data_IF_552501490826
#
_entry.id   IF_552501490826
#
_cell.length_a   1.000
_cell.length_b   1.000
_cell.length_c   1.000
_cell.angle_alpha   90.00
_cell.angle_beta   90.00
_cell.angle_gamma   90.00
#
_symmetry.space_group_name_H-M   'P 1'
#
loop_
_entity.id
_entity.type
_entity.pdbx_description
1 polymer ?
#
# COMPACT_ATOMS: atom_id res chain seq x y z
N UNK A 1 -20.94 11.63 68.77
CA UNK A 1 -20.17 11.14 67.95
C UNK A 1 -20.20 11.89 66.98
N UNK A 2 -19.76 12.81 66.42
CA UNK A 2 -18.19 13.18 66.11
C UNK A 2 -17.91 13.40 64.53
N UNK A 3 -17.52 14.76 64.27
CA UNK A 3 -17.11 14.95 62.58
C UNK A 3 -16.52 14.03 62.12
N UNK A 4 -16.21 14.30 60.64
CA UNK A 4 -14.94 14.67 60.16
C UNK A 4 -15.34 15.10 58.67
N UNK A 5 -15.10 15.39 58.10
CA UNK A 5 -14.13 16.21 57.27
C UNK A 5 -12.41 15.90 56.66
N UNK A 6 -12.76 16.73 55.28
CA UNK A 6 -11.25 16.35 54.37
C UNK A 6 -11.11 15.89 53.58
N UNK A 7 -10.60 16.80 52.52
CA UNK A 7 -9.98 16.34 51.03
C UNK A 7 -8.60 15.44 51.56
N UNK A 8 -8.22 14.96 50.57
CA UNK A 8 -6.79 14.42 50.78
C UNK A 8 -7.21 13.49 49.31
N UNK A 9 -6.51 14.37 48.20
CA UNK A 9 -5.05 14.10 47.30
C UNK A 9 -4.62 12.72 47.55
N UNK A 10 -4.65 11.83 46.33
CA UNK A 10 -3.78 11.03 46.37
C UNK A 10 -3.41 10.82 44.90
N UNK A 11 -2.28 10.85 43.66
CA UNK A 11 -2.03 10.73 42.77
C UNK A 11 -2.45 9.16 42.06
N UNK A 12 -2.48 9.32 41.19
CA UNK A 12 -1.98 8.46 40.15
C UNK A 12 -2.12 8.70 38.56
N UNK A 13 -1.45 9.38 38.12
CA UNK A 13 -1.14 9.18 36.79
C UNK A 13 -1.46 7.84 35.65
N UNK A 14 -2.15 7.43 35.14
CA UNK A 14 -2.00 6.43 34.60
C UNK A 14 -2.61 6.94 33.32
N UNK A 15 -2.40 7.35 32.47
CA UNK A 15 -2.36 7.58 30.98
C UNK A 15 -2.62 6.53 30.02
N UNK A 16 -4.09 6.80 29.56
CA UNK A 16 -4.65 6.59 28.81
C UNK A 16 -4.56 6.86 27.36
N UNK A 17 -3.71 5.75 26.69
CA UNK A 17 -3.35 6.01 25.51
C UNK A 17 -4.96 5.84 24.48
N UNK A 18 -5.42 7.09 24.47
CA UNK A 18 -6.12 6.91 23.31
C UNK A 18 -5.70 6.75 22.10
N UNK A 19 -5.42 5.47 21.62
CA UNK A 19 -4.74 5.44 20.01
C UNK A 19 -5.78 5.87 19.33
N UNK A 20 -5.87 6.99 18.72
CA UNK A 20 -6.76 7.61 17.81
C UNK A 20 -6.41 6.07 16.98
N UNK A 21 -7.92 6.00 16.73
CA UNK A 21 -8.53 4.94 15.23
C UNK A 21 -8.35 6.22 13.91
N UNK A 22 -7.19 5.94 13.19
CA UNK A 22 -7.09 6.89 11.99
C UNK A 22 -7.96 5.95 11.07
N UNK A 23 -9.06 6.36 11.30
CA UNK A 23 -9.47 5.81 9.85
C UNK A 23 -9.49 7.45 9.21
N UNK A 24 -8.42 6.93 8.21
CA UNK A 24 -8.19 7.83 7.24
C UNK A 24 -9.11 7.79 6.47
N UNK A 25 -10.32 8.87 6.12
CA UNK A 25 -10.85 8.95 5.42
C UNK A 25 -10.31 9.29 4.24
N UNK A 26 -10.40 9.28 2.86
CA UNK A 26 -9.22 8.71 1.67
C UNK A 26 -9.32 10.41 1.54
N UNK A 27 -8.64 11.45 2.10
CA UNK A 27 -8.48 12.78 1.38
C UNK A 27 -6.69 12.73 1.03
N UNK A 28 -6.50 12.61 0.35
CA UNK A 28 -4.94 12.68 -0.99
C UNK A 28 -3.95 12.11 -0.25
N UNK A 29 -3.52 10.95 -0.03
CA UNK A 29 -2.37 10.49 0.72
C UNK A 29 -1.16 10.81 0.02
N UNK A 30 -0.56 11.98 0.41
CA UNK A 30 0.66 12.80 -0.10
C UNK A 30 2.28 12.39 0.43
N UNK A 31 2.98 11.38 -0.23
CA UNK A 31 4.10 10.94 0.05
C UNK A 31 5.15 12.18 -0.14
N UNK A 32 6.09 12.75 0.76
CA UNK A 32 6.93 13.20 0.60
C UNK A 32 8.29 12.70 0.17
N UNK A 33 8.65 11.33 0.98
CA UNK A 33 9.68 10.37 1.27
C UNK A 33 9.02 9.02 1.18
N UNK A 34 10.72 8.32 0.28
CA UNK A 34 9.97 7.16 0.02
C UNK A 34 9.69 6.27 1.46
N UNK A 35 10.60 6.73 2.42
CA UNK A 35 9.95 5.79 3.92
C UNK A 35 8.24 6.43 4.20
N UNK A 36 8.19 6.90 4.21
CA UNK A 36 6.81 7.56 4.31
C UNK A 36 5.44 6.38 3.26
N UNK A 37 5.64 6.19 2.48
CA UNK A 37 5.39 5.12 1.64
C UNK A 37 5.34 4.08 2.00
N UNK A 38 6.69 3.43 2.47
CA UNK A 38 6.97 1.84 3.14
C UNK A 38 5.98 1.81 4.01
N UNK A 39 6.21 3.10 5.17
CA UNK A 39 5.39 2.77 6.41
C UNK A 39 3.75 2.61 6.10
N UNK A 40 3.31 3.27 5.16
CA UNK A 40 2.09 2.82 4.73
C UNK A 40 1.40 2.08 4.10
N UNK A 41 2.85 1.25 3.05
CA UNK A 41 2.65 0.38 2.33
C UNK A 41 2.70 -1.31 3.19
N UNK A 42 3.34 -1.10 4.67
CA UNK A 42 3.41 -2.56 6.06
C UNK A 42 1.64 -2.47 6.59
N UNK A 43 0.72 -0.95 6.35
CA UNK A 43 -0.38 -0.63 7.23
C UNK A 43 -1.26 -0.87 6.53
N UNK A 44 -1.59 -0.73 4.81
CA UNK A 44 -2.66 -0.06 3.95
C UNK A 44 -2.41 -1.00 2.91
N UNK A 45 -3.57 -2.73 3.39
CA UNK A 45 -3.53 -3.79 2.15
C UNK A 45 -4.16 -2.94 0.53
N UNK A 46 -4.89 -2.46 0.99
CA UNK A 46 -5.43 -1.69 -0.65
C UNK A 46 -4.82 -0.67 -1.40
N UNK A 47 -3.46 -0.06 -0.58
CA UNK A 47 -2.43 0.52 -1.08
C UNK A 47 -1.47 -0.86 -1.47
N UNK A 48 -0.75 -1.84 -1.06
CA UNK A 48 -0.18 -2.43 -1.36
C UNK A 48 -0.80 -3.62 -2.49
N UNK A 49 -1.86 -3.57 -2.67
CA UNK A 49 -2.79 -3.96 -4.05
C UNK A 49 -2.62 -3.34 -5.03
N UNK A 50 -3.01 -2.03 -5.03
CA UNK A 50 -2.82 -0.93 -6.00
C UNK A 50 -1.27 -0.57 -6.58
N UNK A 51 -0.20 -0.66 -5.42
CA UNK A 51 1.00 -0.86 -5.71
C UNK A 51 1.53 -2.28 -6.82
N UNK A 52 0.86 -2.63 -6.42
CA UNK A 52 1.09 -4.49 -7.14
C UNK A 52 0.64 -4.20 -9.18
N UNK A 53 -0.65 -3.70 -8.95
CA UNK A 53 -0.96 -3.45 -10.13
C UNK A 53 -0.42 -1.67 -11.02
N UNK A 54 0.13 -1.20 -10.22
CA UNK A 54 0.99 -0.10 -10.45
C UNK A 54 2.46 -0.48 -11.31
N UNK A 55 3.19 -1.41 -10.81
CA UNK A 55 4.05 -2.05 -11.01
C UNK A 55 4.35 -2.26 -12.23
N UNK A 56 2.56 -3.40 -12.22
CA UNK A 56 2.54 -4.16 -13.52
C UNK A 56 2.05 -3.36 -14.84
N UNK A 57 1.03 -2.58 -14.57
CA UNK A 57 0.43 -1.18 -15.55
C UNK A 57 2.21 -0.53 -16.15
N UNK A 58 2.90 -0.49 -15.49
CA UNK A 58 4.46 -0.07 -15.44
C UNK A 58 5.14 -0.69 -16.66
N UNK A 59 4.92 -1.64 -16.40
CA UNK A 59 5.93 -2.74 -17.02
C UNK A 59 5.34 -2.19 -18.65
N UNK A 60 3.99 -3.05 -18.86
CA UNK A 60 3.00 -3.08 -19.96
C UNK A 60 2.92 -2.03 -21.12
N UNK A 61 2.89 -1.01 -19.96
CA UNK A 61 3.05 0.93 -20.66
C UNK A 61 4.78 0.81 -21.30
N UNK A 62 5.49 0.02 -20.60
CA UNK A 62 6.90 0.76 -21.21
C UNK A 62 7.38 -0.38 -22.47
N UNK A 63 6.34 -1.21 -22.78
CA UNK A 63 6.57 -1.87 -24.17
C UNK A 63 5.87 -1.12 -25.19
N UNK A 64 6.68 0.15 -25.49
CA UNK A 64 6.88 0.32 -27.17
C UNK A 64 7.81 -0.91 -27.24
N UNK A 65 7.64 -1.88 -28.61
CA UNK A 65 8.35 -2.71 -29.22
C UNK A 65 10.08 -2.00 -29.51
N UNK A 66 10.65 -1.61 -28.77
CA UNK A 66 12.13 -1.35 -28.80
C UNK A 66 12.79 -2.95 -28.31
N UNK A 67 13.49 -3.07 -29.42
CA UNK A 67 14.41 -4.20 -29.60
C UNK A 67 15.80 -3.96 -28.32
N UNK A 68 14.85 -3.44 -27.51
CA UNK A 68 16.04 -3.60 -26.26
C UNK A 68 14.79 -3.44 -24.80
N UNK A 69 15.08 -4.57 -24.19
CA UNK A 69 14.86 -5.13 -22.91
C UNK A 69 14.64 -3.53 -22.11
N UNK A 70 13.50 -3.57 -21.81
CA UNK A 70 13.44 -2.66 -20.96
C UNK A 70 14.15 -2.36 -19.84
N UNK A 71 14.48 -0.78 -19.41
CA UNK A 71 15.46 -0.96 -18.81
C UNK A 71 15.05 -1.18 -17.06
N UNK A 72 13.51 -1.15 -17.12
CA UNK A 72 13.15 -1.85 -16.00
C UNK A 72 13.08 -3.60 -14.89
N UNK A 73 13.78 -4.32 -16.57
CA UNK A 73 14.00 -5.46 -16.50
C UNK A 73 15.40 -5.80 -15.61
N UNK A 74 16.40 -4.71 -15.53
CA UNK A 74 17.57 -5.10 -14.65
C UNK A 74 17.35 -5.05 -13.10
N UNK A 75 16.29 -4.60 -12.46
CA UNK A 75 15.95 -4.47 -11.25
C UNK A 75 15.06 -4.99 -10.94
N UNK A 76 14.26 -5.37 -11.30
CA UNK A 76 13.33 -6.63 -10.98
C UNK A 76 13.98 -7.72 -10.85
N UNK A 77 13.47 -8.81 -10.24
CA UNK A 77 13.97 -10.13 -9.79
C UNK A 77 12.63 -10.89 -10.75
N UNK A 78 13.14 -11.98 -12.08
CA UNK A 78 12.54 -12.33 -12.84
C UNK A 78 11.09 -13.40 -11.88
N UNK A 79 11.26 -13.96 -10.94
CA UNK A 79 10.62 -14.71 -10.39
C UNK A 79 9.67 -13.88 -9.66
N UNK A 80 9.61 -12.97 -9.11
CA UNK A 80 8.97 -11.46 -8.46
C UNK A 80 8.03 -10.79 -9.85
N UNK A 81 8.36 -10.74 -10.88
CA UNK A 81 8.09 -10.52 -12.26
C UNK A 81 6.80 -10.84 -12.22
N UNK A 82 6.70 -12.62 -12.32
CA UNK A 82 5.92 -13.51 -13.13
C UNK A 82 4.61 -13.08 -11.77
N UNK A 83 5.46 -13.29 -10.21
CA UNK A 83 4.26 -12.98 -9.34
C UNK A 83 3.80 -11.56 -9.49
N UNK A 84 4.05 -10.86 -9.69
CA UNK A 84 3.16 -9.52 -9.40
C UNK A 84 2.41 -9.56 -10.77
N UNK A 85 2.79 -10.01 -11.96
CA UNK A 85 2.33 -10.23 -13.24
C UNK A 85 0.46 -10.95 -12.67
N UNK A 86 0.99 -12.54 -12.27
CA UNK A 86 -0.16 -12.99 -11.76
C UNK A 86 -1.15 -12.68 -10.75
N UNK A 87 -0.58 -11.49 -10.13
CA UNK A 87 -1.41 -10.96 -8.84
C UNK A 87 -2.09 -10.03 -9.20
N UNK A 88 -0.99 -9.00 -9.84
CA UNK A 88 -1.90 -7.94 -10.89
C UNK A 88 -2.91 -8.69 -11.54
N UNK A 89 -3.08 -9.63 -12.27
CA UNK A 89 -4.03 -9.93 -13.27
C UNK A 89 -5.25 -10.42 -12.43
N UNK A 90 -5.04 -11.03 -11.15
CA UNK A 90 -6.37 -11.45 -10.56
C UNK A 90 -6.86 -10.20 -9.62
N UNK A 91 -6.01 -9.26 -9.60
CA UNK A 91 -6.76 -8.50 -8.90
C UNK A 91 -7.35 -7.35 -9.75
N UNK A 92 -7.23 -7.06 -10.69
CA UNK A 92 -7.76 -6.39 -12.33
C UNK A 92 -8.72 -6.77 -12.99
N UNK A 93 -9.24 -8.37 -12.45
CA UNK A 93 -10.10 -9.14 -13.08
C UNK A 93 -10.79 -8.58 -13.93
N UNK A 94 -9.47 -8.55 -15.02
CA UNK A 94 -10.57 -8.41 -16.62
C UNK A 94 -10.54 -6.74 -16.64
N UNK A 95 -10.70 -5.54 -15.27
CA UNK A 95 -11.05 -4.28 -15.78
C UNK A 95 -9.76 -3.65 -17.69
N UNK A 96 -10.65 -3.58 -18.36
CA UNK A 96 -10.22 -3.03 -19.33
C UNK A 96 -9.37 -1.48 -19.08
N UNK A 97 -9.32 -1.24 -18.04
CA UNK A 97 -8.58 0.28 -17.81
C UNK A 97 -7.59 -0.19 -16.55
N UNK A 98 -7.37 -1.64 -16.69
CA UNK A 98 -6.38 -2.03 -15.73
C UNK A 98 -6.34 -1.32 -14.04
N UNK A 99 -7.87 -0.90 -13.90
CA UNK A 99 -7.97 -0.71 -12.35
C UNK A 99 -7.72 -1.83 -11.57
N UNK A 100 -7.88 -1.65 -10.09
CA UNK A 100 -8.14 -2.38 -9.08
C UNK A 100 -9.34 -2.74 -8.79
N UNK A 101 -9.93 -4.15 -9.14
CA UNK A 101 -11.52 -4.07 -9.16
C UNK A 101 -11.88 -4.87 -7.55
N UNK A 102 -11.07 -6.10 -7.33
CA UNK A 102 -11.32 -6.78 -5.92
C UNK A 102 -11.08 -6.01 -4.93
N UNK A 103 -11.96 -5.78 -4.42
CA UNK A 103 -11.54 -5.47 -2.26
C UNK A 103 -10.86 -6.36 -1.20
N UNK A 104 -10.11 -5.22 -0.58
CA UNK A 104 -9.19 -6.35 0.57
C UNK A 104 -10.22 -7.63 1.04
N UNK A 105 -11.65 -7.46 1.17
CA UNK A 105 -12.14 -8.26 2.33
C UNK A 105 -12.28 -9.61 0.98
N UNK A 106 -12.98 -9.52 -0.21
CA UNK A 106 -13.35 -10.27 -0.78
C UNK A 106 -11.59 -11.35 -1.29
N UNK A 107 -10.26 -10.51 -1.22
CA UNK A 107 -8.98 -11.18 -1.90
C UNK A 107 -8.81 -11.99 -0.40
N UNK A 108 -9.63 -11.80 0.97
CA UNK A 108 -8.87 -11.98 2.17
C UNK A 108 -10.16 -13.72 2.23
N UNK A 109 -10.99 -13.34 1.85
CA UNK A 109 -12.36 -14.38 1.80
C UNK A 109 -11.77 -15.27 0.82
N UNK A 110 -11.03 -15.06 -0.73
CA UNK A 110 -10.95 -16.00 -1.12
C UNK A 110 -9.70 -16.87 -0.99
N UNK A 111 -8.63 -15.99 -1.15
CA UNK A 111 -7.15 -16.03 -1.12
C UNK A 111 -6.12 -15.13 -0.05
N UNK A 112 -6.36 -15.13 0.66
CA UNK A 112 -5.79 -13.92 2.01
C UNK A 112 -3.92 -14.11 1.96
N UNK A 113 -3.51 -15.16 1.21
CA UNK A 113 -1.90 -15.17 0.99
C UNK A 113 -1.75 -14.16 -0.16
N UNK A 114 -2.35 -13.48 -1.01
CA UNK A 114 -2.51 -12.95 -2.09
C UNK A 114 -1.87 -11.13 -1.18
N UNK A 115 -2.49 -11.10 -0.26
CA UNK A 115 -2.33 -9.53 0.85
C UNK A 115 -0.83 -9.78 0.98
N UNK A 116 0.14 -10.69 1.96
CA UNK A 116 1.03 -10.66 2.05
C UNK A 116 2.06 -10.71 1.37
N UNK A 117 1.44 -11.05 0.11
CA UNK A 117 2.72 -11.31 -1.62
C UNK A 117 2.37 -10.03 -1.86
N UNK A 118 1.38 -9.44 -1.62
CA UNK A 118 1.44 -7.79 -2.26
C UNK A 118 2.10 -6.89 -1.30
N UNK A 119 1.91 -7.11 -0.38
CA UNK A 119 2.87 -6.43 0.24
C UNK A 119 4.31 -6.64 0.61
N UNK A 120 4.66 -8.06 0.70
CA UNK A 120 5.86 -8.18 0.56
C UNK A 120 6.50 -7.41 -1.10
N UNK A 121 6.08 -7.61 -2.19
CA UNK A 121 6.39 -6.90 -2.98
C UNK A 121 6.70 -5.64 -3.41
N UNK A 122 5.19 -4.82 -2.50
CA UNK A 122 5.41 -3.45 -2.53
C UNK A 122 6.26 -2.78 -1.64
N UNK A 123 6.65 -3.38 -1.11
CA UNK A 123 7.91 -2.74 0.20
C UNK A 123 9.22 -2.99 -0.40
N UNK A 124 9.76 -4.81 -1.60
CA UNK A 124 10.71 -5.03 -2.26
C UNK A 124 10.93 -3.92 -3.32
N UNK A 125 9.69 -3.56 -3.59
CA UNK A 125 10.17 -2.03 -5.08
C UNK A 125 9.39 -0.82 -4.38
N UNK A 126 9.42 -0.31 -3.24
CA UNK A 126 9.02 0.64 -2.87
C UNK A 126 9.17 2.00 -3.54
N UNK A 127 11.27 1.76 -3.91
CA UNK A 127 11.47 3.01 -4.46
C UNK A 127 11.05 3.38 -6.09
N UNK A 128 10.70 1.71 -6.83
CA UNK A 128 10.18 1.91 -7.92
C UNK A 128 8.38 2.72 -7.85
N UNK A 129 7.43 2.45 -6.77
CA UNK A 129 6.19 2.36 -6.52
C UNK A 129 6.48 4.22 -6.52
N UNK A 130 7.58 4.72 -5.67
CA UNK A 130 8.02 6.08 -5.45
C UNK A 130 7.86 6.84 -6.58
N UNK A 131 8.72 5.98 -7.03
CA UNK A 131 8.56 6.58 -8.68
C UNK A 131 7.73 7.21 -9.78
N UNK A 132 6.50 6.21 -9.42
CA UNK A 132 5.92 6.04 -10.36
C UNK A 132 4.32 7.11 -9.85
N UNK A 133 4.33 7.05 -8.32
CA UNK A 133 4.17 7.93 -7.64
C UNK A 133 4.30 9.16 -7.67
N UNK A 134 5.13 9.73 -7.77
CA UNK A 134 5.87 11.07 -8.21
C UNK A 134 5.77 11.36 -9.15
N UNK A 135 5.94 10.80 -10.48
CA UNK A 135 6.22 11.25 -11.95
C UNK A 135 4.70 11.06 -12.36
N UNK A 136 3.44 10.84 -11.57
CA UNK A 136 2.54 10.94 -11.62
C UNK A 136 1.88 10.26 -13.44
N UNK A 137 2.38 9.10 -13.77
CA UNK A 137 2.52 8.51 -14.91
C UNK A 137 1.94 7.94 -15.02
N UNK A 138 1.36 6.94 -13.70
CA UNK A 138 0.19 5.87 -13.25
C UNK A 138 -1.35 6.51 -12.83
N UNK A 139 -2.44 6.40 -13.76
CA UNK A 139 -3.23 7.45 -13.14
C UNK A 139 -4.09 6.55 -12.00
N UNK A 140 -3.91 5.41 -11.95
CA UNK A 140 -4.79 4.71 -10.23
C UNK A 140 -3.11 4.75 -9.12
N UNK A 141 -2.36 5.65 -8.96
CA UNK A 141 -1.14 5.38 -8.42
C UNK A 141 -0.34 6.79 -8.32
N UNK A 142 -1.21 7.81 -8.20
CA UNK A 142 -0.39 9.72 -8.39
C UNK A 142 -0.89 9.85 -6.88
N UNK A 143 0.44 11.24 -7.03
CA UNK A 143 -0.08 12.16 -5.82
C UNK A 143 -1.14 13.35 -6.29
N UNK A 144 -2.01 12.74 -5.89
CA UNK A 144 -3.26 13.96 -5.83
C UNK A 144 -3.26 14.97 -4.32
#
# INVERSE_FOLDING_TARGET
>A
MQLKTSENLDATLQSEKVVATRQSEKVGRKFMLEAEMINALQEDEELCMNGVCALYRQQFFSSQPTTKRSKLSNTVKPDDLISARGLAEYLIDGDNEMRLRKSVSEVKNERAEVISQCRRLSVTYSEKLFEIYCSAKDPFFTRT
#
